data_IF_969057404717
#
_entry.id   IF_969057404717
#
_cell.length_a   1.000
_cell.length_b   1.000
_cell.length_c   1.000
_cell.angle_alpha   90.00
_cell.angle_beta   90.00
_cell.angle_gamma   90.00
#
_symmetry.space_group_name_H-M   'P 1'
#
loop_
_entity.id
_entity.type
_entity.pdbx_description
1 polymer ?
#
# COMPACT_ATOMS: atom_id res chain seq x y z
N UNK A 1 -2.78 -0.64 -7.41
CA UNK A 1 -1.24 -0.61 -8.12
C UNK A 1 -0.12 -0.60 -7.45
N UNK A 2 0.49 -1.83 -7.89
CA UNK A 2 1.42 -1.80 -7.52
C UNK A 2 2.65 -0.99 -7.95
N UNK A 3 3.88 -0.44 -7.08
CA UNK A 3 4.72 0.67 -7.83
C UNK A 3 5.57 -0.46 -8.60
N UNK A 4 6.02 -1.25 -7.77
CA UNK A 4 6.99 -2.49 -8.21
C UNK A 4 6.39 -3.43 -9.05
N UNK A 5 6.17 -3.96 -9.76
CA UNK A 5 5.79 -5.35 -10.76
C UNK A 5 6.47 -6.70 -10.17
N UNK A 6 7.45 -6.55 -9.52
CA UNK A 6 8.03 -7.68 -8.82
C UNK A 6 7.42 -8.26 -7.38
N UNK A 7 6.81 -6.83 -6.13
CA UNK A 7 6.59 -7.21 -5.35
C UNK A 7 4.57 -7.47 -5.62
N UNK A 8 4.63 -7.01 -6.81
CA UNK A 8 3.53 -7.56 -7.26
C UNK A 8 3.10 -9.43 -7.83
N UNK A 9 4.25 -9.65 -8.22
CA UNK A 9 4.34 -11.00 -9.05
C UNK A 9 4.77 -11.43 -7.65
N UNK A 10 5.05 -11.29 -6.86
CA UNK A 10 5.73 -11.95 -5.11
C UNK A 10 4.35 -12.58 -4.76
N UNK A 11 3.54 -11.20 -4.84
CA UNK A 11 2.20 -11.17 -4.12
C UNK A 11 1.08 -12.23 -4.15
N UNK A 12 0.60 -12.42 -5.49
CA UNK A 12 0.26 -13.21 -6.64
C UNK A 12 1.01 -14.41 -6.26
N UNK A 13 2.02 -15.01 -6.25
CA UNK A 13 2.43 -16.63 -5.89
C UNK A 13 2.26 -16.60 -4.99
N UNK A 14 2.45 -16.23 -3.61
CA UNK A 14 2.08 -16.53 -2.03
C UNK A 14 0.80 -16.67 -1.97
N UNK A 15 0.04 -15.86 -2.59
CA UNK A 15 -1.61 -15.78 -2.51
C UNK A 15 -1.96 -17.15 -3.22
N UNK A 16 -1.63 -17.56 -4.23
CA UNK A 16 -1.90 -18.75 -4.79
C UNK A 16 -1.42 -19.73 -4.23
N UNK A 17 -1.00 -20.11 -3.21
CA UNK A 17 -0.49 -21.29 -2.37
C UNK A 17 -1.65 -21.29 -1.26
N UNK A 18 -1.62 -22.90 -0.98
CA UNK A 18 -3.02 -23.11 -0.41
C UNK A 18 -2.90 -22.59 1.36
N UNK A 19 -4.05 -22.00 1.99
CA UNK A 19 -3.86 -21.92 3.37
C UNK A 19 -3.46 -22.66 4.16
N UNK A 20 -2.49 -22.11 5.51
CA UNK A 20 -1.49 -22.64 5.91
C UNK A 20 -0.51 -23.31 5.57
N UNK A 21 0.12 -22.71 4.41
CA UNK A 21 1.06 -23.00 3.76
C UNK A 21 2.54 -22.91 5.02
N UNK A 22 3.55 -23.65 4.69
CA UNK A 22 4.72 -23.35 5.82
C UNK A 22 5.62 -22.06 5.06
N UNK A 23 5.65 -21.12 5.48
CA UNK A 23 7.06 -19.88 4.86
C UNK A 23 7.95 -20.40 4.05
N UNK A 24 8.57 -21.19 4.19
CA UNK A 24 9.71 -21.64 3.42
C UNK A 24 8.76 -21.49 1.87
N UNK A 25 7.51 -22.68 2.41
CA UNK A 25 7.53 -23.17 0.62
C UNK A 25 6.53 -21.96 0.31
N UNK A 26 6.19 -20.78 1.34
CA UNK A 26 5.81 -19.57 0.34
C UNK A 26 6.72 -18.86 -0.13
N UNK A 27 7.89 -18.85 0.56
CA UNK A 27 8.95 -18.37 -0.35
C UNK A 27 9.45 -19.20 -1.33
N UNK A 28 9.45 -20.13 -1.55
CA UNK A 28 10.00 -21.01 -2.53
C UNK A 28 8.95 -20.59 -3.75
N UNK A 29 7.90 -20.36 -3.78
CA UNK A 29 6.90 -19.95 -4.84
C UNK A 29 7.15 -18.53 -5.45
N UNK A 30 7.56 -17.46 -4.74
CA UNK A 30 7.99 -16.53 -4.53
C UNK A 30 9.31 -16.64 -5.42
N UNK A 31 10.15 -16.81 -5.29
CA UNK A 31 11.56 -16.91 -5.69
C UNK A 31 11.42 -17.93 -7.00
N UNK A 32 10.31 -18.64 -7.27
CA UNK A 32 10.05 -19.58 -8.69
C UNK A 32 9.61 -18.25 -9.58
N UNK A 33 8.83 -17.33 -9.51
CA UNK A 33 7.84 -15.77 -10.17
C UNK A 33 9.58 -14.60 -10.24
N UNK A 34 10.34 -14.88 -9.11
CA UNK A 34 10.90 -13.54 -8.59
C UNK A 34 12.27 -13.81 -7.85
N UNK A 35 13.44 -14.20 -8.31
CA UNK A 35 14.49 -15.24 -7.87
C UNK A 35 15.19 -14.07 -6.67
N UNK A 36 14.70 -12.80 -6.99
CA UNK A 36 14.85 -11.65 -5.88
C UNK A 36 14.58 -11.72 -5.11
N UNK A 37 13.47 -12.35 -4.68
CA UNK A 37 12.12 -12.33 -3.57
C UNK A 37 12.28 -12.34 -2.31
N UNK A 38 14.03 -13.21 -2.06
CA UNK A 38 14.24 -13.10 -0.37
C UNK A 38 14.92 -11.42 0.08
N UNK A 39 15.64 -11.20 -1.28
CA UNK A 39 15.79 -9.54 -1.15
C UNK A 39 15.34 -8.83 -0.94
N UNK A 40 13.97 -8.45 -1.44
CA UNK A 40 13.01 -8.03 -1.39
C UNK A 40 12.46 -8.08 -0.36
N UNK A 41 11.31 -9.48 -0.16
CA UNK A 41 11.13 -9.42 1.57
C UNK A 41 11.93 -9.24 2.71
N UNK A 42 13.24 -8.87 3.03
CA UNK A 42 14.15 -9.03 3.70
C UNK A 42 14.35 -6.99 3.89
N UNK A 43 14.62 -6.73 2.81
CA UNK A 43 14.86 -5.37 2.40
C UNK A 43 13.23 -4.37 2.81
N UNK A 44 12.40 -4.81 2.74
CA UNK A 44 10.95 -4.26 3.08
C UNK A 44 10.75 -5.30 4.28
N UNK A 45 11.60 -3.95 5.41
CA UNK A 45 11.86 -3.90 7.19
C UNK A 45 10.16 -3.64 7.30
N UNK A 46 9.24 -5.10 7.13
CA UNK A 46 8.11 -5.40 7.80
C UNK A 46 8.70 -6.07 9.01
N UNK A 47 9.15 -5.14 9.98
CA UNK A 47 9.60 -5.54 11.56
C UNK A 47 7.95 -6.46 11.83
N UNK A 48 7.82 -7.33 11.78
CA UNK A 48 6.67 -8.70 12.33
C UNK A 48 6.82 -8.58 14.06
N UNK A 49 6.20 -7.40 13.96
CA UNK A 49 5.94 -6.84 15.42
C UNK A 49 5.18 -7.76 15.85
N UNK A 50 3.84 -8.73 15.21
CA UNK A 50 3.00 -9.80 15.54
C UNK A 50 2.96 -10.73 14.99
N UNK A 51 3.59 -11.93 15.80
CA UNK A 51 3.43 -13.38 15.05
C UNK A 51 1.78 -13.24 14.37
N UNK A 52 0.62 -12.65 15.10
CA UNK A 52 -0.19 -13.16 14.61
C UNK A 52 -1.32 -11.71 14.65
N UNK A 53 -1.28 -10.65 13.29
CA UNK A 53 -1.62 -9.84 13.09
C UNK A 53 -3.49 -9.59 13.76
N UNK A 54 -3.45 -9.07 14.44
CA UNK A 54 -5.17 -8.53 14.14
C UNK A 54 -6.01 -8.21 12.61
N UNK A 55 -6.90 -8.06 12.90
CA UNK A 55 -7.95 -7.81 11.62
C UNK A 55 -8.09 -6.24 11.43
N UNK A 56 -8.15 -5.50 13.09
CA UNK A 56 -7.67 -4.16 12.91
C UNK A 56 -6.03 -3.97 12.42
N UNK A 57 -5.17 -4.30 12.39
CA UNK A 57 -3.96 -4.08 11.93
C UNK A 57 -3.86 -4.29 10.18
N UNK A 58 -4.35 -5.41 9.93
CA UNK A 58 -4.59 -5.86 8.28
C UNK A 58 -5.61 -4.71 7.82
N UNK A 59 -6.69 -4.68 8.34
CA UNK A 59 -7.47 -3.15 8.00
C UNK A 59 -6.52 -1.89 7.53
N UNK A 60 -5.55 -1.51 8.73
CA UNK A 60 -4.98 -0.54 8.90
C UNK A 60 -4.10 -0.12 7.62
N UNK A 61 -3.39 -1.58 7.48
CA UNK A 61 -2.44 -1.97 6.37
C UNK A 61 -3.12 -1.84 5.04
N UNK A 62 -4.15 -2.21 4.63
CA UNK A 62 -4.78 -2.10 3.82
C UNK A 62 -5.58 -0.38 3.03
N UNK A 63 -6.00 0.11 4.27
CA UNK A 63 -6.61 1.86 4.55
C UNK A 63 -5.43 2.43 3.43
N UNK A 64 -4.00 1.94 4.27
CA UNK A 64 -2.56 2.72 3.95
C UNK A 64 -2.25 2.73 2.69
N UNK A 65 -2.48 1.64 2.16
CA UNK A 65 -2.32 1.26 0.86
C UNK A 65 -3.03 1.48 -0.15
N UNK A 66 -4.47 1.83 0.26
CA UNK A 66 -5.88 2.19 -0.81
C UNK A 66 -4.95 3.73 -0.61
N UNK A 67 -4.71 4.75 0.28
CA UNK A 67 -4.54 5.24 0.84
C UNK A 67 -3.37 6.44 -0.05
N UNK A 68 -2.01 5.33 -0.03
CA UNK A 68 -0.86 5.86 -1.05
C UNK A 68 -1.08 5.73 -2.81
N UNK A 69 -2.33 4.48 -2.74
CA UNK A 69 -2.75 4.64 -4.18
C UNK A 69 -3.17 5.52 -4.69
N UNK A 70 -4.09 6.31 -3.87
CA UNK A 70 -5.40 7.29 -4.41
C UNK A 70 -4.56 8.90 -4.03
N UNK A 71 -3.68 8.67 -3.39
CA UNK A 71 -2.57 9.85 -3.52
C UNK A 71 -1.92 10.10 -5.11
N UNK A 72 -1.36 9.06 -5.04
CA UNK A 72 -0.64 9.08 -6.65
C UNK A 72 -1.50 8.77 -7.57
N UNK A 73 -2.52 8.81 -7.96
CA UNK A 73 -3.46 8.63 -8.60
C UNK A 73 -3.94 10.04 -8.98
N UNK A 74 -4.49 10.35 -7.73
CA UNK A 74 -4.91 11.91 -7.94
C UNK A 74 -3.68 13.39 -8.03
N UNK A 75 -2.23 12.65 -7.97
CA UNK A 75 -0.96 13.72 -8.59
C UNK A 75 -0.81 13.20 -10.12
N UNK A 76 -1.15 12.07 -10.56
CA UNK A 76 -0.91 11.56 -11.85
C UNK A 76 -2.07 12.87 -12.71
N UNK A 77 -3.18 12.76 -12.22
CA UNK A 77 -4.39 12.90 -12.51
C UNK A 77 -4.24 15.09 -12.72
N UNK A 78 -3.74 15.47 -11.38
CA UNK A 78 -3.34 16.93 -11.55
C UNK A 78 -1.93 17.63 -12.55
N UNK A 79 -1.31 16.28 -12.43
CA UNK A 79 -0.16 16.59 -13.71
C UNK A 79 -0.65 16.19 -15.28
N UNK A 80 -1.40 15.49 -15.63
CA UNK A 80 -2.16 15.10 -16.65
C UNK A 80 -3.02 16.47 -17.11
N UNK A 81 -3.80 17.03 -16.03
CA UNK A 81 -4.55 18.50 -16.69
C UNK A 81 -3.90 19.51 -16.73
N UNK A 82 -2.78 19.23 -16.31
CA UNK A 82 -1.73 21.27 -16.14
C UNK A 82 -0.84 20.73 -17.76
N UNK A 83 -0.77 19.95 -18.08
CA UNK A 83 0.56 19.32 -18.71
C UNK A 83 -0.04 19.51 -20.36
N UNK A 84 -1.26 18.29 -20.20
CA UNK A 84 -1.66 17.78 -21.35
C UNK A 84 -2.50 18.75 -21.98
N UNK A 85 -2.00 19.92 -23.04
CA UNK A 85 -2.94 20.67 -23.99
C UNK A 85 -3.82 19.59 -24.98
N UNK A 86 -4.07 18.27 -25.15
CA UNK A 86 -4.39 17.94 -26.55
C UNK A 86 -5.76 17.66 -25.78
N UNK A 87 -6.01 17.16 -24.11
CA UNK A 87 -7.14 16.96 -23.37
C UNK A 87 -8.41 17.59 -24.26
N UNK A 88 -9.33 16.89 -24.76
CA UNK A 88 -10.67 17.28 -24.79
C UNK A 88 -11.30 17.91 -23.59
N UNK A 89 -12.39 18.25 -23.59
CA UNK A 89 -13.59 19.14 -22.54
C UNK A 89 -13.87 17.30 -21.66
N UNK A 90 -14.55 16.12 -22.85
CA UNK A 90 -14.91 15.16 -22.02
C UNK A 90 -13.87 14.23 -21.27
N UNK A 91 -12.82 14.15 -21.69
CA UNK A 91 -11.59 13.71 -21.10
C UNK A 91 -11.17 14.44 -19.58
N UNK A 92 -11.30 15.69 -19.72
CA UNK A 92 -11.15 16.57 -18.33
C UNK A 92 -12.23 16.53 -17.85
N UNK A 93 -13.34 16.25 -17.81
CA UNK A 93 -14.44 16.12 -17.36
C UNK A 93 -14.21 14.87 -16.09
N UNK A 94 -14.18 13.57 -16.93
CA UNK A 94 -13.73 12.10 -16.78
C UNK A 94 -12.09 12.56 -15.28
N UNK A 95 -11.76 13.05 -15.81
CA UNK A 95 -10.35 13.24 -14.42
C UNK A 95 -10.80 14.33 -13.75
N UNK A 96 -11.59 14.95 -13.90
CA UNK A 96 -12.34 15.92 -12.91
C UNK A 96 -12.88 15.47 -11.74
N UNK A 97 -13.93 14.43 -12.07
CA UNK A 97 -15.06 14.06 -11.23
C UNK A 97 -14.36 12.57 -10.73
N UNK A 98 -13.21 11.59 -11.87
CA UNK A 98 -12.07 10.83 -10.48
C UNK A 98 -11.47 11.79 -9.35
N UNK A 99 -10.79 12.56 -9.49
CA UNK A 99 -10.08 13.62 -8.71
C UNK A 99 -11.35 14.12 -7.29
N UNK A 100 -12.77 14.10 -7.67
CA UNK A 100 -13.45 14.29 -6.70
C UNK A 100 -13.81 13.31 -6.14
N UNK A 101 -13.93 11.99 -6.79
CA UNK A 101 -14.30 10.77 -6.29
C UNK A 101 -12.69 10.32 -5.04
N UNK A 102 -11.64 10.50 -5.47
CA UNK A 102 -10.72 10.43 -4.88
C UNK A 102 -10.65 10.79 -3.68
N UNK A 103 -10.69 12.26 -4.04
CA UNK A 103 -10.74 13.41 -2.49
C UNK A 103 -11.90 13.16 -1.51
N UNK A 104 -12.59 12.05 -2.08
CA UNK A 104 -13.77 11.84 -1.21
C UNK A 104 -13.10 10.71 0.08
N UNK A 105 -12.92 9.46 -0.93
CA UNK A 105 -12.10 8.44 -0.46
C UNK A 105 -10.54 8.61 0.26
N UNK A 106 -9.70 9.54 0.00
CA UNK A 106 -9.15 9.84 0.49
C UNK A 106 -9.17 10.21 1.85
N UNK A 107 -10.43 11.04 2.21
CA UNK A 107 -10.74 11.86 3.16
C UNK A 107 -11.53 10.94 4.26
N UNK A 108 -12.51 9.66 3.92
CA UNK A 108 -12.79 8.82 4.53
C UNK A 108 -12.14 7.54 5.57
N UNK A 109 -10.68 7.22 4.03
CA UNK A 109 -9.29 6.49 4.51
C UNK A 109 -9.05 7.00 5.62
N UNK A 110 -8.43 8.37 5.62
CA UNK A 110 -7.91 9.63 6.69
C UNK A 110 -9.00 8.95 8.17
N UNK A 111 -9.69 9.44 8.05
CA UNK A 111 -10.64 9.22 9.47
C UNK A 111 -10.54 7.93 9.91
N UNK A 112 -10.46 6.77 9.31
CA UNK A 112 -10.28 5.52 9.96
C UNK A 112 -8.94 5.24 9.92
N UNK A 113 -7.67 5.35 9.27
CA UNK A 113 -6.42 5.32 9.95
C UNK A 113 -6.23 6.46 11.01
N UNK A 114 -6.75 7.78 11.55
CA UNK A 114 -6.72 8.35 12.58
C UNK A 114 -7.64 7.61 13.36
N UNK A 115 -8.62 7.20 13.39
CA UNK A 115 -9.27 6.70 14.33
C UNK A 115 -8.24 5.03 14.96
N UNK A 116 -7.83 5.14 14.51
CA UNK A 116 -6.41 3.48 15.07
C UNK A 116 -5.92 4.77 16.07
N UNK A 117 -6.10 4.16 17.44
CA UNK A 117 -4.94 4.61 18.39
C UNK A 117 -2.86 4.49 18.20
N UNK A 118 -2.60 5.20 17.73
CA UNK A 118 -1.21 5.53 17.12
C UNK A 118 -0.94 4.18 16.16
N UNK A 119 -1.16 4.32 14.84
CA UNK A 119 -0.71 3.58 13.88
C UNK A 119 0.70 3.52 13.30
N UNK A 120 2.08 3.90 14.40
CA UNK A 120 2.97 3.71 14.45
C UNK A 120 3.51 2.41 15.42
N UNK A 121 2.55 2.49 16.81
CA UNK A 121 2.23 1.17 17.65
C UNK A 121 2.37 0.07 16.65
N UNK A 122 0.94 -0.07 15.82
CA UNK A 122 0.38 -1.12 15.23
C UNK A 122 1.70 -1.79 14.31
N UNK A 123 2.90 -0.84 13.91
CA UNK A 123 3.49 -1.78 12.93
C UNK A 123 5.36 -1.60 13.78
N UNK A 124 5.38 -1.09 15.47
CA UNK A 124 6.08 -1.39 15.71
C UNK A 124 7.29 -0.46 15.23
N UNK A 125 7.15 0.37 14.73
CA UNK A 125 7.47 1.96 14.26
C UNK A 125 7.42 2.99 15.66
N UNK A 126 7.89 2.20 16.64
CA UNK A 126 8.15 3.07 18.15
C UNK A 126 9.40 3.75 17.48
N UNK A 127 9.06 5.50 17.08
CA UNK A 127 9.93 6.55 17.14
C UNK A 127 10.97 6.44 18.39
N UNK A 128 12.18 6.39 18.37
CA UNK A 128 12.86 6.52 19.27
C UNK A 128 12.98 7.71 19.66
N UNK A 129 12.67 8.28 20.96
CA UNK A 129 12.98 9.02 21.20
C UNK A 129 12.78 10.73 20.68
N UNK A 130 12.15 11.37 21.27
CA UNK A 130 12.22 12.60 21.40
C UNK A 130 12.05 12.69 23.41
N UNK A 131 13.57 11.90 23.86
CA UNK A 131 13.37 12.44 25.44
C UNK A 131 15.07 13.10 25.39
N UNK A 132 14.72 14.41 25.08
CA UNK A 132 15.31 15.99 25.49
C UNK A 132 14.30 16.74 26.25
N UNK A 133 14.51 16.58 27.66
CA UNK A 133 13.93 17.22 28.56
C UNK A 133 14.91 18.54 28.11
#
# INVERSE_FOLDING_TARGET
EWVDPRHESIAWAVLATPPGTDPVACMDAARAVCPEAASLVSAGRISATSKHPTETNIVFMLDTLELYTIKRRMRAAQAKLRQDRSLDDEARRVLTMQAVQDSRRQRELQKSIGGVADPFRLIGLETAGTDQA
#
